data_IF_131822057430
#
_entry.id   IF_131822057430
#
_cell.length_a   1.000
_cell.length_b   1.000
_cell.length_c   1.000
_cell.angle_alpha   90.00
_cell.angle_beta   90.00
_cell.angle_gamma   90.00
#
_symmetry.space_group_name_H-M   'P 1'
#
loop_
_entity.id
_entity.type
_entity.pdbx_description
1 polymer ?
#
# COMPACT_ATOMS: atom_id res chain seq x y z
N UNK A 1 27.38 -2.57 4.76
CA UNK A 1 26.24 -2.80 5.65
C UNK A 1 26.08 -4.61 6.27
N UNK A 2 25.75 -4.56 6.80
CA UNK A 2 25.86 -6.40 7.63
C UNK A 2 25.05 -6.88 7.24
N UNK A 3 24.86 -8.08 7.55
CA UNK A 3 23.31 -8.86 7.75
C UNK A 3 22.42 -8.11 8.74
N UNK A 4 22.89 -8.47 9.85
CA UNK A 4 22.55 -7.74 11.42
C UNK A 4 21.97 -6.50 11.00
N UNK A 5 22.67 -5.49 10.61
CA UNK A 5 21.59 -4.21 10.05
C UNK A 5 21.06 -4.27 9.33
N UNK A 6 21.15 -5.15 7.85
CA UNK A 6 20.04 -5.69 6.65
C UNK A 6 18.63 -5.98 7.43
N UNK A 7 18.90 -7.55 8.73
CA UNK A 7 17.68 -7.59 9.28
C UNK A 7 16.39 -7.36 10.19
N UNK A 8 17.85 -6.10 10.77
CA UNK A 8 17.02 -4.63 11.39
C UNK A 8 16.55 -4.22 10.86
N UNK A 9 16.97 -3.67 9.35
CA UNK A 9 16.44 -2.64 8.69
C UNK A 9 15.06 -3.44 8.03
N UNK A 10 14.84 -4.22 7.38
CA UNK A 10 13.94 -5.25 6.93
C UNK A 10 12.58 -5.27 7.39
N UNK A 11 13.05 -5.57 9.27
CA UNK A 11 11.89 -5.66 9.88
C UNK A 11 11.35 -4.74 10.39
N UNK A 12 11.85 -3.77 10.46
CA UNK A 12 11.39 -1.81 10.63
C UNK A 12 10.42 -1.72 9.65
N UNK A 13 10.74 -1.97 8.49
CA UNK A 13 10.57 -1.31 7.00
C UNK A 13 9.33 -2.41 6.44
N UNK A 14 9.18 -3.32 7.08
CA UNK A 14 7.94 -4.06 6.65
C UNK A 14 7.00 -4.17 7.96
N UNK A 15 7.14 -3.76 9.01
CA UNK A 15 6.33 -3.03 10.01
C UNK A 15 5.79 -1.84 10.20
N UNK A 16 6.24 -1.01 9.32
CA UNK A 16 5.96 0.27 8.94
C UNK A 16 5.03 0.10 7.68
N UNK A 17 5.30 -0.34 6.61
CA UNK A 17 4.45 -1.41 5.67
C UNK A 17 3.13 -1.61 6.61
N UNK A 18 3.47 -2.83 6.70
CA UNK A 18 2.10 -3.14 7.16
C UNK A 18 1.33 -2.30 8.45
N UNK A 19 1.81 -1.60 9.09
CA UNK A 19 1.19 -0.16 9.92
C UNK A 19 0.08 0.83 8.72
N UNK A 20 0.93 1.20 7.74
CA UNK A 20 0.44 1.79 6.48
C UNK A 20 -0.53 1.08 5.72
N UNK A 21 -0.33 -0.06 5.82
CA UNK A 21 -1.44 -0.89 5.02
C UNK A 21 -3.14 -0.81 5.74
N UNK A 22 -2.42 -1.33 6.99
CA UNK A 22 -3.93 -1.83 7.71
C UNK A 22 -4.39 -0.38 8.41
N UNK A 23 -3.95 0.88 8.08
CA UNK A 23 -4.11 2.13 8.36
C UNK A 23 -5.00 2.87 7.06
N UNK A 24 -4.43 2.49 5.65
CA UNK A 24 -4.92 2.71 4.45
C UNK A 24 -3.78 4.52 4.51
N UNK A 25 -2.82 4.62 4.93
CA UNK A 25 -1.88 5.65 4.76
C UNK A 25 -0.68 5.74 3.85
N UNK A 26 -0.63 6.05 2.86
CA UNK A 26 0.11 6.03 1.64
C UNK A 26 1.14 6.71 1.73
N UNK A 27 1.05 7.37 3.18
CA UNK A 27 2.53 8.24 3.21
C UNK A 27 3.58 7.00 3.80
N UNK A 28 3.53 6.58 4.63
CA UNK A 28 4.10 4.95 5.25
C UNK A 28 3.86 4.13 4.42
N UNK A 29 3.33 3.74 3.51
CA UNK A 29 3.85 2.90 2.25
C UNK A 29 4.42 3.02 1.51
N UNK A 30 4.60 4.40 0.85
CA UNK A 30 5.35 4.89 0.20
C UNK A 30 7.20 4.95 0.92
N UNK A 31 6.90 5.52 2.02
CA UNK A 31 8.53 5.49 2.37
C UNK A 31 8.75 4.41 3.02
N UNK A 32 7.83 2.97 3.27
CA UNK A 32 8.61 1.36 3.23
C UNK A 32 8.90 1.42 1.94
N UNK A 33 8.25 1.55 0.54
CA UNK A 33 8.65 1.43 -0.27
C UNK A 33 9.98 2.30 -0.99
N UNK A 34 10.61 3.02 -0.50
CA UNK A 34 11.38 3.85 -0.54
C UNK A 34 13.06 3.37 0.14
N UNK A 35 12.62 2.77 0.86
CA UNK A 35 13.45 2.38 1.76
C UNK A 35 13.85 0.44 1.15
N UNK A 36 13.09 0.33 1.29
CA UNK A 36 12.68 -1.22 0.12
C UNK A 36 13.98 -1.06 -0.89
N UNK A 37 13.32 -0.11 -2.21
CA UNK A 37 14.54 0.09 -3.34
C UNK A 37 15.55 0.82 -2.38
N UNK A 38 15.86 1.59 -1.64
CA UNK A 38 17.32 1.42 -1.12
C UNK A 38 17.94 0.71 -0.66
N UNK A 39 17.48 -0.13 -0.15
CA UNK A 39 18.04 -1.40 0.69
C UNK A 39 18.53 -2.24 -1.06
N UNK A 40 17.82 -2.58 -1.67
CA UNK A 40 18.03 -3.38 -2.84
C UNK A 40 18.79 -2.85 -3.73
N UNK A 41 19.27 -1.68 -3.66
CA UNK A 41 20.35 -0.72 -4.76
C UNK A 41 21.63 -1.03 -3.71
N UNK A 42 21.68 -0.83 -2.44
CA UNK A 42 22.87 -1.14 -1.25
C UNK A 42 23.34 -2.93 -1.97
N UNK A 43 22.57 -3.53 -1.63
CA UNK A 43 22.66 -5.05 -2.53
C UNK A 43 23.14 -5.04 -3.38
N UNK A 44 22.91 -4.43 -4.74
CA UNK A 44 23.57 -4.46 -6.06
C UNK A 44 24.85 -3.84 -6.34
N UNK A 45 25.24 -2.73 -5.41
CA UNK A 45 26.49 -2.52 -4.79
C UNK A 45 26.84 -3.43 -4.19
N UNK A 46 26.82 -4.41 -3.31
CA UNK A 46 27.93 -5.48 -2.12
C UNK A 46 28.27 -5.61 -3.50
N UNK A 47 29.47 -6.08 -3.08
CA UNK A 47 30.61 -7.27 -3.93
C UNK A 47 30.05 -8.87 -3.84
N UNK A 48 30.17 -9.73 -5.02
CA UNK A 48 29.23 -10.99 -4.90
C UNK A 48 29.60 -11.69 -3.75
N UNK A 49 31.14 -11.63 -3.11
CA UNK A 49 31.27 -12.54 -2.08
C UNK A 49 30.70 -12.16 -0.97
N UNK A 50 30.51 -10.95 -0.87
CA UNK A 50 29.43 -10.53 0.40
C UNK A 50 28.23 -10.83 0.77
N UNK A 51 27.66 -11.16 -0.30
CA UNK A 51 25.90 -11.23 -0.81
C UNK A 51 25.57 -12.42 -0.10
N UNK A 52 26.43 -13.44 0.32
CA UNK A 52 25.63 -14.74 0.63
C UNK A 52 24.82 -14.63 2.05
N UNK A 53 25.43 -14.13 3.18
CA UNK A 53 24.87 -13.44 4.25
C UNK A 53 23.71 -12.54 4.11
N UNK A 54 23.79 -11.53 3.24
CA UNK A 54 22.85 -10.72 2.99
C UNK A 54 21.46 -11.36 2.22
N UNK A 55 21.16 -12.28 1.60
CA UNK A 55 20.61 -13.13 0.74
C UNK A 55 19.96 -13.70 1.56
N UNK A 56 20.26 -14.73 2.68
CA UNK A 56 20.12 -15.42 3.81
C UNK A 56 18.59 -14.19 4.45
N UNK A 57 19.36 -13.33 5.23
CA UNK A 57 18.36 -12.42 5.62
C UNK A 57 17.22 -12.22 4.62
N UNK A 58 17.07 -11.77 3.41
CA UNK A 58 15.73 -11.72 2.69
C UNK A 58 15.12 -13.19 2.67
N UNK A 59 15.78 -13.74 2.06
CA UNK A 59 15.05 -15.23 2.63
C UNK A 59 14.05 -15.51 3.82
N UNK A 60 15.06 -14.61 5.15
CA UNK A 60 14.65 -14.89 6.38
C UNK A 60 12.86 -13.69 6.19
N UNK A 61 13.10 -12.86 6.05
CA UNK A 61 12.29 -11.89 6.01
C UNK A 61 11.16 -12.41 4.73
N UNK A 62 10.94 -13.19 4.02
CA UNK A 62 10.06 -13.77 2.64
C UNK A 62 8.81 -13.72 3.31
N UNK A 63 8.89 -13.90 3.91
CA UNK A 63 7.29 -14.77 5.01
C UNK A 63 6.73 -13.24 4.95
N UNK A 64 6.96 -12.03 5.65
CA UNK A 64 6.84 -10.96 6.30
C UNK A 64 6.16 -10.10 4.87
N UNK A 65 7.26 -10.82 3.85
CA UNK A 65 6.79 -9.37 2.46
C UNK A 65 5.66 -10.29 1.74
N UNK A 66 5.43 -11.40 2.34
CA UNK A 66 4.72 -12.24 1.17
C UNK A 66 3.05 -11.62 2.24
N UNK A 67 3.19 -11.47 3.42
CA UNK A 67 2.05 -11.25 4.10
C UNK A 67 1.52 -9.46 4.25
N UNK A 68 2.72 -9.06 4.04
CA UNK A 68 2.27 -7.32 3.31
C UNK A 68 1.56 -7.60 1.99
N UNK A 69 2.02 -8.00 0.94
CA UNK A 69 1.38 -8.08 -0.16
C UNK A 69 0.33 -9.02 -0.28
N UNK A 70 -0.04 -9.62 0.63
CA UNK A 70 -1.64 -10.14 0.84
C UNK A 70 -2.72 -9.20 1.45
N UNK A 71 -2.34 -8.79 2.31
CA UNK A 71 -2.72 -7.24 3.10
C UNK A 71 -3.17 -6.32 2.23
N UNK A 72 -2.30 -5.46 1.36
CA UNK A 72 -2.21 -4.43 0.13
C UNK A 72 -3.32 -4.98 -1.04
N UNK A 73 -3.04 -6.11 -0.93
CA UNK A 73 -4.34 -6.84 -2.18
C UNK A 73 -5.72 -6.75 -1.76
N UNK A 74 -6.00 -7.15 -0.37
CA UNK A 74 -7.22 -6.88 0.17
C UNK A 74 -7.53 -5.34 0.56
N UNK A 75 -6.67 -4.64 0.90
CA UNK A 75 -6.92 -3.16 1.24
C UNK A 75 -7.19 -2.48 -0.21
N UNK A 76 -6.71 -2.61 -1.02
CA UNK A 76 -7.07 -2.41 -2.80
C UNK A 76 -8.71 -2.60 -2.37
N UNK A 77 -8.86 -4.11 -2.43
CA UNK A 77 -10.30 -4.49 -2.88
C UNK A 77 -11.32 -3.84 -1.78
N UNK A 78 -10.93 -3.78 -0.97
CA UNK A 78 -11.57 -2.84 0.21
C UNK A 78 -12.20 -1.62 -0.25
N UNK A 79 -10.74 -0.75 -0.23
CA UNK A 79 -11.47 0.72 -0.65
C UNK A 79 -11.97 0.64 -2.31
N UNK A 80 -11.91 0.17 -2.45
CA UNK A 80 -12.44 -0.17 -4.49
C UNK A 80 -13.80 -0.38 -3.93
N UNK A 81 -14.31 -1.38 -3.69
CA UNK A 81 -15.79 -1.88 -3.20
C UNK A 81 -16.45 -0.52 -2.25
N UNK A 82 -15.24 0.13 -1.39
CA UNK A 82 -15.88 1.67 -0.89
C UNK A 82 -16.59 2.40 -1.34
N UNK A 83 -15.41 2.43 -2.71
CA UNK A 83 -15.74 4.02 -3.66
C UNK A 83 -16.86 3.72 -4.61
N UNK A 84 -17.30 2.18 -4.54
CA UNK A 84 -18.52 1.44 -5.59
C UNK A 84 -19.67 1.92 -4.85
N UNK A 85 -19.68 1.64 -3.91
CA UNK A 85 -20.92 2.18 -2.52
C UNK A 85 -21.20 3.70 -2.65
N UNK A 86 -20.45 4.66 -2.40
CA UNK A 86 -20.25 5.73 -2.20
C UNK A 86 -20.68 6.29 -3.63
N UNK A 87 -20.49 5.98 -4.66
CA UNK A 87 -21.42 6.07 -5.86
C UNK A 87 -22.96 5.96 -5.98
N UNK A 88 -22.87 4.20 -5.39
CA UNK A 88 -24.27 4.15 -5.30
C UNK A 88 -25.18 5.44 -4.47
N UNK A 89 -24.66 5.91 -3.17
CA UNK A 89 -25.03 6.53 -2.41
C UNK A 89 -25.07 7.95 -2.97
N UNK A 90 -24.56 8.53 -4.31
CA UNK A 90 -24.85 9.83 -4.48
C UNK A 90 -26.59 10.12 -4.91
N UNK A 91 -27.57 10.80 -4.47
CA UNK A 91 -28.57 10.95 -4.84
C UNK A 91 -28.53 11.74 -5.99
N UNK A 92 -29.08 10.73 -7.51
CA UNK A 92 -29.07 11.51 -8.69
C UNK A 92 -30.20 12.64 -8.40
N UNK A 93 -29.95 14.12 -8.29
CA UNK A 93 -30.56 15.50 -7.42
C UNK A 93 -31.63 15.74 -8.88
N UNK A 94 -32.97 15.31 -8.33
CA UNK A 94 -33.97 15.95 -8.58
C UNK A 94 -33.78 16.85 -9.82
N UNK A 95 -34.75 15.79 -10.64
CA UNK A 95 -35.87 16.32 -11.51
C UNK A 95 -36.72 16.98 -11.33
N UNK A 96 -36.66 17.97 -11.09
CA UNK A 96 -38.18 19.28 -10.47
C UNK A 96 -38.36 19.37 -11.67
N UNK A 97 -39.64 18.56 -12.26
CA UNK A 97 -40.70 19.03 -12.97
C UNK A 97 -41.30 20.38 -12.91
N UNK A 98 -40.86 21.57 -14.06
CA UNK A 98 -41.47 22.73 -14.02
C UNK A 98 -43.26 22.79 -13.75
N UNK A 99 -44.34 22.51 -12.96
CA UNK A 99 -45.32 22.76 -13.18
C UNK A 99 -45.93 23.88 -13.32
N UNK A 100 -45.97 23.95 -14.99
CA UNK A 100 -46.42 24.70 -16.17
C UNK A 100 -47.97 25.05 -15.99
N UNK A 101 -48.32 26.35 -14.53
CA UNK A 101 -49.66 27.05 -14.24
C UNK A 101 -49.73 28.09 -15.81
N UNK A 102 -51.29 27.11 -16.39
CA UNK A 102 -51.30 28.33 -17.26
C UNK A 102 -52.64 28.22 -16.78
N UNK A 103 -52.98 29.96 -16.80
CA UNK A 103 -53.73 30.56 -16.37
C UNK A 103 -53.61 31.93 -17.45
N UNK A 104 -54.23 31.88 -18.43
CA UNK A 104 -54.87 32.97 -18.76
C UNK A 104 -55.40 33.04 -20.51
N UNK A 105 -56.88 33.26 -20.42
CA UNK A 105 -57.97 33.20 -21.65
C UNK A 105 -59.09 32.85 -21.23
#
# INVERSE_FOLDING_TARGET
>A
MTAEELLRIMRAVLTEEREGILRFDASLVARANATKELVLRLLRETPIEERAPLLAVLDEVQPDLRCNQILLTHAHAYLRDMQEREVEREPRTSTVVPLLKRKAG
#
